data_IF_458944085408
#
_entry.id   IF_458944085408
#
_cell.length_a   1.000
_cell.length_b   1.000
_cell.length_c   1.000
_cell.angle_alpha   90.00
_cell.angle_beta   90.00
_cell.angle_gamma   90.00
#
_symmetry.space_group_name_H-M   'P 1'
#
loop_
_entity.id
_entity.type
_entity.pdbx_description
1 polymer ?
#
# COMPACT_ATOMS: atom_id res chain seq x y z
N UNK A 1 -5.47 4.52 24.47
CA UNK A 1 -5.01 4.01 23.39
C UNK A 1 -5.29 3.28 22.79
N UNK A 2 -6.32 3.71 21.70
CA UNK A 2 -6.63 2.64 20.56
C UNK A 2 -6.03 1.95 20.10
N UNK A 3 -5.27 1.31 19.02
CA UNK A 3 -4.10 0.33 18.16
C UNK A 3 -5.09 0.62 17.24
N UNK A 4 -4.89 1.14 16.46
CA UNK A 4 -5.00 1.59 14.79
C UNK A 4 -4.50 0.21 13.87
N UNK A 5 -5.43 -0.53 13.94
CA UNK A 5 -5.18 -1.68 13.00
C UNK A 5 -5.39 -1.39 11.59
N UNK A 6 -4.00 -1.44 10.99
CA UNK A 6 -4.06 -0.60 9.47
C UNK A 6 -5.03 -1.69 8.74
N UNK A 7 -6.07 -1.09 7.88
CA UNK A 7 -7.07 -2.29 6.88
C UNK A 7 -5.89 -3.28 5.94
N UNK A 8 -4.59 -3.02 5.68
CA UNK A 8 -3.54 -4.12 5.27
C UNK A 8 -3.44 -5.44 5.88
N UNK A 9 -3.58 -5.03 7.13
CA UNK A 9 -3.31 -5.97 8.03
C UNK A 9 -4.70 -7.15 8.10
N UNK A 10 -5.15 -7.34 7.92
CA UNK A 10 -6.38 -8.05 8.06
C UNK A 10 -6.66 -9.14 6.70
N UNK A 11 -6.45 -8.16 5.43
CA UNK A 11 -6.42 -8.96 4.30
C UNK A 11 -5.30 -10.63 4.54
N UNK A 12 -4.31 -9.60 4.92
CA UNK A 12 -2.69 -10.48 4.86
C UNK A 12 -2.88 -11.37 6.25
N UNK A 13 -3.57 -11.10 7.03
CA UNK A 13 -3.80 -12.09 8.39
C UNK A 13 -4.77 -13.26 7.96
N UNK A 14 -5.69 -13.08 7.25
CA UNK A 14 -7.02 -14.16 6.75
C UNK A 14 -6.45 -15.06 5.68
N UNK A 15 -5.80 -14.28 4.40
CA UNK A 15 -5.26 -15.02 4.17
C UNK A 15 -4.14 -16.17 4.19
N UNK A 16 -3.39 -15.39 5.40
CA UNK A 16 -2.19 -16.27 5.36
C UNK A 16 -3.30 -18.12 6.81
N UNK A 17 -4.23 -17.39 7.29
CA UNK A 17 -4.95 -18.19 8.22
C UNK A 17 -5.77 -19.54 7.08
N UNK A 18 -5.75 -19.37 5.86
CA UNK A 18 -6.54 -19.83 4.71
C UNK A 18 -5.82 -20.90 4.21
N UNK A 19 -3.94 -20.23 3.97
CA UNK A 19 -3.43 -21.20 3.37
C UNK A 19 -2.54 -22.60 4.89
N UNK A 20 -2.78 -22.11 5.84
CA UNK A 20 -1.87 -22.77 6.95
C UNK A 20 -2.52 -23.71 7.76
N UNK A 21 -4.18 -23.90 7.81
CA UNK A 21 -4.70 -24.56 8.52
C UNK A 21 -6.13 -25.65 8.07
N UNK A 22 -6.57 -24.97 6.53
CA UNK A 22 -7.47 -26.18 6.15
C UNK A 22 -8.66 -26.74 6.73
N UNK A 23 -8.81 -27.93 6.86
CA UNK A 23 -10.62 -27.89 7.62
C UNK A 23 -10.78 -27.81 9.55
N UNK A 24 -9.41 -27.21 10.28
CA UNK A 24 -9.12 -27.37 11.36
C UNK A 24 -9.33 -25.65 11.78
N UNK A 25 -9.54 -24.44 10.35
CA UNK A 25 -10.10 -23.09 10.43
C UNK A 25 -11.59 -23.53 11.40
N UNK A 26 -11.99 -24.23 11.51
CA UNK A 26 -13.80 -24.17 12.14
C UNK A 26 -13.68 -23.82 13.62
N UNK A 27 -12.70 -24.21 14.40
CA UNK A 27 -12.49 -24.18 15.57
C UNK A 27 -12.20 -22.56 15.87
N UNK A 28 -10.78 -22.28 15.06
CA UNK A 28 -10.32 -21.08 15.23
C UNK A 28 -11.05 -19.98 14.85
N UNK A 29 -12.08 -20.18 13.87
CA UNK A 29 -13.34 -19.10 13.38
C UNK A 29 -14.30 -18.99 14.59
N UNK A 30 -14.35 -19.41 15.19
CA UNK A 30 -15.48 -19.04 16.42
C UNK A 30 -14.87 -18.01 17.23
N UNK A 31 -13.82 -18.00 17.53
CA UNK A 31 -12.73 -16.53 18.12
C UNK A 31 -12.73 -15.90 16.80
N UNK A 32 -12.63 -16.06 15.76
CA UNK A 32 -12.68 -14.67 15.18
C UNK A 32 -14.14 -14.32 14.76
N UNK A 33 -15.17 -15.34 14.66
CA UNK A 33 -16.66 -15.03 15.29
C UNK A 33 -17.19 -13.64 15.78
N UNK A 34 -16.44 -13.71 17.39
CA UNK A 34 -16.59 -13.19 18.42
C UNK A 34 -16.08 -11.61 17.95
N UNK A 35 -14.49 -11.69 17.42
CA UNK A 35 -13.74 -10.63 16.99
C UNK A 35 -15.03 -9.71 15.59
N UNK A 36 -14.90 -10.73 14.97
CA UNK A 36 -15.19 -9.86 13.71
C UNK A 36 -16.98 -8.89 14.24
N UNK A 37 -17.56 -9.44 14.78
CA UNK A 37 -18.45 -9.01 15.42
C UNK A 37 -18.55 -7.66 16.19
N UNK A 38 -17.68 -7.80 17.22
CA UNK A 38 -17.07 -6.42 18.01
C UNK A 38 -16.15 -5.44 17.05
N UNK A 39 -15.55 -5.94 16.03
CA UNK A 39 -14.53 -5.09 15.34
C UNK A 39 -14.98 -4.25 14.26
N UNK A 40 -16.25 -4.58 13.49
CA UNK A 40 -16.78 -4.15 12.60
C UNK A 40 -18.28 -3.27 12.36
N UNK A 41 -18.25 -2.60 13.94
CA UNK A 41 -18.82 -1.38 13.95
C UNK A 41 -18.30 0.03 14.08
N UNK A 42 -17.37 -0.43 13.01
CA UNK A 42 -16.54 0.93 12.81
C UNK A 42 -17.35 1.25 11.49
N UNK A 43 -18.34 2.68 12.35
CA UNK A 43 -18.71 3.85 10.82
C UNK A 43 -17.67 4.37 10.34
N UNK A 44 -16.97 4.00 9.44
CA UNK A 44 -16.19 4.31 8.46
C UNK A 44 -17.20 5.91 7.71
N UNK A 45 -16.96 6.82 7.96
CA UNK A 45 -17.95 8.08 7.75
C UNK A 45 -17.91 8.11 5.85
N UNK A 46 -18.79 7.15 5.50
CA UNK A 46 -19.20 6.45 4.06
C UNK A 46 -19.58 7.94 2.88
N UNK A 47 -18.33 8.25 2.45
CA UNK A 47 -18.45 9.33 1.50
C UNK A 47 -19.29 8.75 0.28
N UNK A 48 -20.41 9.89 -0.41
CA UNK A 48 -20.57 9.26 -1.39
C UNK A 48 -20.46 10.29 -2.70
N UNK A 49 -20.29 9.57 -3.81
CA UNK A 49 -19.73 10.82 -4.87
C UNK A 49 -20.96 10.72 -6.05
N UNK A 50 -21.15 11.50 -6.47
CA UNK A 50 -21.82 12.07 -8.13
C UNK A 50 -20.85 12.06 -8.89
N UNK A 51 -20.49 10.60 -9.52
CA UNK A 51 -19.59 10.60 -10.71
C UNK A 51 -20.88 10.94 -12.01
N UNK A 52 -20.69 11.67 -12.85
CA UNK A 52 -21.78 11.44 -14.29
C UNK A 52 -22.82 11.66 -14.08
N UNK A 53 -23.22 12.08 -12.88
CA UNK A 53 -24.94 12.70 -12.52
C UNK A 53 -26.01 11.57 -12.70
N UNK A 54 -25.65 10.40 -12.33
CA UNK A 54 -26.83 9.33 -12.57
C UNK A 54 -26.63 8.12 -11.20
N UNK A 55 -25.74 7.85 -10.80
CA UNK A 55 -25.59 7.18 -9.67
C UNK A 55 -24.70 7.14 -8.32
N UNK A 56 -24.66 7.41 -7.12
CA UNK A 56 -23.94 7.13 -5.80
C UNK A 56 -23.60 5.99 -6.10
N UNK A 57 -22.09 5.90 -5.38
CA UNK A 57 -21.66 5.08 -4.97
C UNK A 57 -20.90 5.23 -3.75
N UNK A 58 -20.30 4.48 -2.35
CA UNK A 58 -19.35 4.85 -1.68
C UNK A 58 -18.10 5.08 -1.74
N UNK A 59 -17.17 5.70 -1.61
CA UNK A 59 -15.62 5.88 -1.43
C UNK A 59 -15.70 6.36 -0.04
N UNK A 60 -14.36 5.47 0.18
CA UNK A 60 -13.52 5.99 1.60
C UNK A 60 -12.58 7.18 1.31
N UNK A 61 -12.16 8.05 2.68
CA UNK A 61 -11.28 8.62 2.19
C UNK A 61 -10.24 8.36 3.98
N UNK A 62 -9.44 9.16 4.23
CA UNK A 62 -8.14 9.43 5.05
C UNK A 62 -8.88 10.74 5.96
N UNK A 63 -9.79 10.97 7.28
CA UNK A 63 -10.06 12.28 7.31
C UNK A 63 -10.04 12.22 9.08
N UNK A 64 -8.57 11.86 9.78
CA UNK A 64 -8.60 11.99 11.43
C UNK A 64 -8.99 13.48 11.50
N UNK A 65 -9.58 13.62 12.49
CA UNK A 65 -9.97 14.85 13.33
C UNK A 65 -8.78 15.16 14.28
N UNK A 66 -7.99 16.40 13.88
CA UNK A 66 -6.82 16.56 14.93
C UNK A 66 -7.46 18.56 15.50
N UNK A 67 -7.34 18.59 16.62
CA UNK A 67 -7.41 19.84 17.19
C UNK A 67 -6.17 20.60 17.48
N UNK A 68 -5.23 19.91 17.89
CA UNK A 68 -4.07 20.06 17.92
C UNK A 68 -2.98 19.53 17.55
N UNK A 69 -1.40 19.48 17.59
CA UNK A 69 -0.56 18.97 17.10
C UNK A 69 -0.59 17.24 17.06
N UNK A 70 0.17 16.82 16.88
CA UNK A 70 0.43 15.28 16.71
C UNK A 70 1.33 15.36 18.33
N UNK A 71 0.55 14.38 19.26
CA UNK A 71 1.23 14.34 20.87
C UNK A 71 3.06 13.94 20.07
N UNK A 72 3.18 13.04 19.24
CA UNK A 72 4.83 12.25 18.77
C UNK A 72 5.73 13.08 17.74
N UNK A 73 5.08 14.37 17.56
CA UNK A 73 5.54 15.25 16.21
C UNK A 73 5.51 16.61 16.17
N UNK A 74 5.49 16.99 18.08
CA UNK A 74 4.28 17.99 18.42
C UNK A 74 5.08 19.35 17.94
N UNK A 75 6.05 19.31 18.04
CA UNK A 75 7.40 20.71 17.90
C UNK A 75 6.68 20.54 16.04
N UNK A 76 7.11 19.06 15.32
CA UNK A 76 7.19 20.14 14.25
C UNK A 76 5.62 19.98 13.27
N UNK A 77 5.22 19.56 13.69
CA UNK A 77 3.50 20.45 13.32
C UNK A 77 3.10 21.68 13.69
N UNK A 78 3.62 21.47 14.82
CA UNK A 78 3.25 22.63 15.53
C UNK A 78 4.18 24.12 14.63
N UNK A 79 5.36 24.34 14.30
CA UNK A 79 6.21 24.81 13.66
C UNK A 79 5.50 25.15 12.25
N UNK A 80 4.93 23.58 11.59
CA UNK A 80 4.79 23.99 9.79
C UNK A 80 3.39 24.81 9.99
N UNK A 81 2.46 25.02 10.98
CA UNK A 81 1.49 25.48 11.32
C UNK A 81 1.47 27.10 11.72
N UNK A 82 3.19 27.77 12.06
CA UNK A 82 3.28 28.61 12.86
C UNK A 82 2.91 29.45 12.27
N UNK A 83 2.70 30.06 10.46
CA UNK A 83 2.48 30.46 10.10
C UNK A 83 1.10 31.18 9.53
N UNK A 84 -0.16 30.26 9.66
CA UNK A 84 -1.61 30.34 10.10
C UNK A 84 -2.13 31.33 10.90
N UNK A 85 -2.61 32.14 10.50
CA UNK A 85 -3.66 33.33 11.28
C UNK A 85 -4.36 32.94 12.38
N UNK A 86 -5.35 31.84 11.92
CA UNK A 86 -6.74 31.53 12.73
C UNK A 86 -6.49 29.95 13.51
N UNK A 87 -7.24 29.90 13.92
CA UNK A 87 -7.43 28.71 14.54
C UNK A 87 -8.18 27.38 13.83
N UNK A 88 -8.83 28.02 13.11
CA UNK A 88 -9.23 27.03 12.35
C UNK A 88 -8.41 26.68 11.15
N UNK A 89 -7.41 27.20 10.39
CA UNK A 89 -6.65 27.00 9.68
C UNK A 89 -5.54 26.24 10.11
N UNK A 90 -5.42 26.08 11.71
CA UNK A 90 -4.09 25.28 12.25
C UNK A 90 -5.10 23.93 12.70
N UNK A 91 -6.32 23.85 12.54
CA UNK A 91 -6.90 23.21 13.35
C UNK A 91 -7.15 22.03 11.92
N UNK A 92 -7.54 22.91 10.55
CA UNK A 92 -7.38 22.02 9.26
C UNK A 92 -5.76 21.46 8.97
N UNK A 93 -4.95 22.12 9.25
CA UNK A 93 -3.74 21.83 8.68
C UNK A 93 -3.18 20.68 9.89
N UNK A 94 -3.27 20.63 10.89
CA UNK A 94 -3.20 19.62 11.44
C UNK A 94 -4.06 18.53 11.83
N UNK A 95 -5.24 18.32 10.86
CA UNK A 95 -6.11 17.05 10.71
C UNK A 95 -5.99 17.10 9.72
N UNK A 96 -4.95 17.56 8.12
CA UNK A 96 -4.89 16.86 6.89
C UNK A 96 -3.02 15.86 7.68
N UNK A 97 -2.23 16.92 8.00
CA UNK A 97 -1.29 16.40 8.80
C UNK A 97 -1.32 14.60 9.61
N UNK A 98 -2.33 14.87 10.55
CA UNK A 98 -2.69 13.27 11.41
C UNK A 98 -3.51 12.54 10.19
N UNK A 99 -3.97 12.99 9.24
CA UNK A 99 -4.85 11.80 8.09
C UNK A 99 -3.82 11.74 7.04
N UNK A 100 -2.40 12.25 6.89
CA UNK A 100 -1.48 11.79 5.92
C UNK A 100 -0.78 10.76 6.87
N UNK A 101 -0.60 10.49 8.49
CA UNK A 101 -0.51 9.63 9.43
C UNK A 101 -1.13 8.69 9.55
N UNK A 102 -2.23 8.49 9.07
CA UNK A 102 -3.37 7.81 8.90
C UNK A 102 -3.83 6.85 7.82
N UNK A 103 -3.15 7.32 6.78
CA UNK A 103 -2.88 6.97 5.29
C UNK A 103 -1.24 5.48 5.49
N UNK A 104 -0.58 6.33 6.15
CA UNK A 104 0.65 5.10 6.71
C UNK A 104 1.83 5.84 6.01
N UNK A 105 1.63 7.27 5.08
CA UNK A 105 2.42 7.91 3.96
C UNK A 105 2.67 8.93 4.57
N UNK A 106 3.10 8.68 5.51
CA UNK A 106 3.51 10.21 6.58
C UNK A 106 4.98 10.42 6.03
N UNK A 107 5.45 11.52 5.34
CA UNK A 107 4.93 11.84 4.71
C UNK A 107 5.02 12.22 2.94
N UNK A 108 4.33 12.07 2.10
CA UNK A 108 4.52 11.98 0.63
C UNK A 108 3.97 13.13 -0.11
N UNK A 109 4.63 13.37 -1.19
CA UNK A 109 4.07 14.65 -2.61
C UNK A 109 2.50 14.20 -2.54
N UNK A 110 2.18 12.74 -2.57
CA UNK A 110 1.16 12.28 -3.49
C UNK A 110 0.04 13.10 -2.28
N UNK A 111 0.23 13.41 -1.00
CA UNK A 111 -0.81 14.58 -0.35
C UNK A 111 -0.95 15.61 -0.47
N UNK A 112 0.30 16.38 -1.20
CA UNK A 112 0.64 17.84 -0.95
C UNK A 112 -0.21 18.46 -2.61
N UNK A 113 0.11 20.10 -2.64
CA UNK A 113 -0.20 19.87 -4.13
C UNK A 113 0.60 19.56 -4.99
N UNK A 114 -0.37 19.43 -6.32
CA UNK A 114 0.42 18.66 -7.54
C UNK A 114 0.49 20.02 -8.71
N UNK A 115 0.25 21.33 -8.20
CA UNK A 115 0.52 22.75 -8.79
C UNK A 115 0.43 23.90 -8.22
N UNK A 116 0.90 24.76 -8.87
CA UNK A 116 1.11 26.13 -8.86
C UNK A 116 2.80 26.23 -7.83
N UNK A 117 2.58 27.36 -7.11
CA UNK A 117 4.09 27.80 -6.66
C UNK A 117 4.24 26.84 -4.96
N UNK A 118 2.84 26.28 -4.66
CA UNK A 118 3.33 25.30 -3.07
C UNK A 118 3.41 23.59 -3.72
N UNK A 119 3.61 23.63 -5.10
CA UNK A 119 3.61 22.23 -5.69
C UNK A 119 4.76 21.67 -4.93
N UNK A 120 4.61 20.03 -4.67
CA UNK A 120 5.30 19.46 -3.78
C UNK A 120 6.05 19.74 -2.21
N UNK A 121 5.38 20.83 -1.20
CA UNK A 121 6.03 21.62 -0.24
C UNK A 121 4.79 20.91 0.78
N UNK A 122 5.42 20.59 1.79
CA UNK A 122 4.68 20.14 3.37
C UNK A 122 3.58 21.19 3.23
N UNK A 123 3.67 22.32 3.70
CA UNK A 123 2.63 23.38 4.21
C UNK A 123 1.59 23.29 2.78
N UNK A 124 1.21 22.57 2.01
CA UNK A 124 0.32 22.28 0.75
C UNK A 124 -0.10 21.22 1.11
N UNK A 125 -0.29 20.37 2.08
CA UNK A 125 -0.89 19.05 2.13
C UNK A 125 -2.55 19.49 2.32
N UNK A 126 -3.19 18.19 1.60
CA UNK A 126 -4.55 18.51 1.28
C UNK A 126 -4.57 16.94 1.75
N UNK A 127 -4.79 16.04 2.28
CA UNK A 127 -5.36 14.39 2.31
C UNK A 127 -6.31 14.49 2.09
N UNK A 128 -7.28 15.45 3.02
CA UNK A 128 -8.61 15.43 2.87
C UNK A 128 -9.27 15.53 1.57
N UNK A 129 -8.57 15.70 0.81
CA UNK A 129 -9.03 16.27 -0.52
C UNK A 129 -9.01 15.06 -1.23
N UNK A 130 -8.22 14.11 -1.16
CA UNK A 130 -7.52 13.16 -1.74
C UNK A 130 -8.66 11.54 -1.75
N UNK A 131 -9.08 11.15 -2.55
CA UNK A 131 -9.42 9.86 -2.44
C UNK A 131 -8.64 8.55 -3.03
N UNK A 132 -7.90 8.21 -1.79
CA UNK A 132 -6.99 7.23 -2.40
C UNK A 132 -7.26 6.14 -2.87
N UNK A 133 -6.72 5.34 -4.30
CA UNK A 133 -6.59 4.08 -5.04
C UNK A 133 -6.45 2.91 -4.19
N UNK A 134 -5.69 2.48 -3.06
CA UNK A 134 -5.07 2.27 -2.38
C UNK A 134 -6.04 1.67 -1.10
N UNK A 135 -6.85 2.57 -0.82
CA UNK A 135 -7.88 2.36 0.37
C UNK A 135 -9.09 2.03 0.12
N UNK A 136 -9.61 2.34 -1.22
CA UNK A 136 -10.85 1.82 -1.73
C UNK A 136 -10.20 0.32 -2.22
N UNK A 137 -9.27 0.33 -2.89
CA UNK A 137 -8.64 -1.03 -2.90
C UNK A 137 -8.76 -2.33 -1.87
N UNK A 138 -7.92 -1.59 -1.06
CA UNK A 138 -8.18 -2.77 0.97
C UNK A 138 -9.55 -2.60 1.39
N UNK A 139 -10.46 -1.51 1.25
CA UNK A 139 -12.09 -1.87 1.86
C UNK A 139 -12.57 -2.66 0.15
N UNK A 140 -12.50 -2.75 -0.69
CA UNK A 140 -13.11 -3.92 -1.76
C UNK A 140 -12.56 -5.17 -1.15
N UNK A 141 -10.99 -5.81 -0.85
CA UNK A 141 -10.54 -6.53 -0.32
C UNK A 141 -11.81 -7.36 0.93
N UNK A 142 -11.27 -6.22 2.01
CA UNK A 142 -12.21 -6.64 3.05
C UNK A 142 -13.39 -6.79 2.71
N UNK A 143 -14.20 -6.36 1.81
CA UNK A 143 -15.19 -6.49 1.63
C UNK A 143 -15.86 -8.27 1.14
N UNK A 144 -14.97 -8.74 0.17
CA UNK A 144 -14.71 -9.97 -0.52
C UNK A 144 -14.39 -11.10 1.10
N UNK A 145 -13.19 -10.43 1.92
CA UNK A 145 -12.99 -11.44 2.59
C UNK A 145 -14.26 -11.50 3.83
N UNK A 146 -14.93 -10.16 3.86
CA UNK A 146 -15.93 -10.76 4.88
C UNK A 146 -16.86 -11.45 4.57
N UNK A 147 -17.50 -10.88 3.23
CA UNK A 147 -18.50 -12.10 2.63
C UNK A 147 -17.86 -13.45 2.80
N UNK A 148 -17.02 -14.16 2.89
CA UNK A 148 -16.54 -15.11 2.87
C UNK A 148 -16.49 -15.75 4.07
N UNK A 149 -15.92 -14.66 5.34
CA UNK A 149 -16.05 -15.07 6.64
C UNK A 149 -17.47 -15.34 7.53
N UNK A 150 -18.49 -14.36 6.85
CA UNK A 150 -19.59 -14.58 6.89
C UNK A 150 -20.72 -15.86 6.65
N UNK A 151 -19.91 -16.12 5.30
CA UNK A 151 -20.36 -17.52 4.91
C UNK A 151 -20.41 -18.77 5.53
N UNK A 152 -19.25 -18.95 5.96
CA UNK A 152 -18.27 -19.80 6.75
C UNK A 152 -18.91 -20.02 8.45
N UNK A 153 -19.47 -18.45 8.63
CA UNK A 153 -19.86 -17.85 9.83
C UNK A 153 -22.08 -18.48 10.05
N UNK A 154 -22.29 -18.83 8.70
CA UNK A 154 -23.78 -19.00 8.59
C UNK A 154 -24.40 -17.98 8.29
N UNK A 155 -24.04 -16.81 8.34
CA UNK A 155 -24.74 -15.00 8.47
C UNK A 155 -25.34 -14.99 6.94
N UNK A 156 -25.59 -15.58 6.00
CA UNK A 156 -26.06 -15.59 4.76
C UNK A 156 -26.99 -13.83 4.53
N UNK A 157 -27.55 -13.19 5.97
CA UNK A 157 -27.69 -11.49 5.81
C UNK A 157 -26.55 -10.94 5.42
N UNK A 158 -25.40 -10.86 6.45
CA UNK A 158 -24.33 -10.58 6.57
C UNK A 158 -23.20 -10.97 4.77
N UNK A 159 -23.77 -11.53 4.74
CA UNK A 159 -22.97 -11.77 3.13
C UNK A 159 -23.23 -11.19 2.01
N UNK A 160 -24.79 -10.87 1.63
CA UNK A 160 -25.55 -10.21 0.95
C UNK A 160 -25.22 -9.07 1.30
N UNK A 161 -24.88 -8.04 2.31
CA UNK A 161 -24.30 -7.23 2.64
C UNK A 161 -23.09 -6.67 1.94
N UNK A 162 -21.86 -7.50 2.18
CA UNK A 162 -20.81 -7.55 2.06
C UNK A 162 -20.28 -7.70 0.73
N UNK A 163 -21.38 -8.87 -0.28
CA UNK A 163 -21.50 -9.08 -1.37
C UNK A 163 -21.58 -7.71 -2.06
N UNK A 164 -22.62 -6.58 -1.55
CA UNK A 164 -23.31 -5.70 -2.08
C UNK A 164 -22.50 -4.46 -2.39
N UNK A 165 -21.12 -4.65 -1.14
CA UNK A 165 -20.30 -3.36 -0.64
C UNK A 165 -19.36 -4.13 -1.65
N UNK A 166 -18.83 -5.29 -1.96
CA UNK A 166 -17.22 -5.28 -2.93
C UNK A 166 -18.13 -5.04 -4.51
N UNK A 167 -19.22 -5.13 -4.59
CA UNK A 167 -19.94 -4.69 -6.08
C UNK A 167 -20.09 -3.38 -6.27
N UNK A 168 -19.95 -2.74 -5.49
CA UNK A 168 -20.00 -1.41 -5.39
C UNK A 168 -18.29 -0.76 -5.60
N UNK A 169 -17.80 -1.44 -3.86
CA UNK A 169 -16.59 -0.73 -4.47
C UNK A 169 -15.52 -1.45 -6.04
N UNK A 170 -15.78 -2.06 -6.37
CA UNK A 170 -15.65 -2.90 -7.90
C UNK A 170 -15.37 -1.48 -9.00
N UNK A 171 -17.35 -1.25 -8.63
CA UNK A 171 -17.57 -0.28 -9.73
C UNK A 171 -17.01 1.04 -9.54
N UNK A 172 -16.59 1.55 -8.20
CA UNK A 172 -16.04 3.02 -7.51
C UNK A 172 -14.80 2.62 -8.44
N UNK A 173 -13.83 1.49 -8.21
CA UNK A 173 -12.42 1.51 -8.43
C UNK A 173 -12.31 1.55 -10.20
N UNK A 174 -13.56 1.20 -10.71
CA UNK A 174 -13.60 1.32 -12.50
C UNK A 174 -14.14 2.38 -13.11
N UNK A 175 -15.02 3.82 -12.15
CA UNK A 175 -15.37 4.47 -12.58
C UNK A 175 -14.70 6.03 -11.81
N UNK A 176 -13.98 5.74 -10.91
CA UNK A 176 -13.07 6.73 -9.89
C UNK A 176 -11.97 6.85 -10.56
N UNK A 177 -11.11 5.81 -10.21
CA UNK A 177 -9.79 5.93 -9.59
C UNK A 177 -9.26 5.07 -11.77
N UNK A 178 -10.17 3.64 -11.93
CA UNK A 178 -9.49 3.73 -13.23
C UNK A 178 -9.26 5.03 -14.25
N UNK A 179 -7.89 4.86 -15.12
CA UNK A 179 -7.62 5.52 -16.27
C UNK A 179 -7.47 4.55 -17.26
N UNK A 180 -8.47 5.01 -17.91
CA UNK A 180 -8.34 4.07 -19.25
C UNK A 180 -7.19 4.36 -20.31
N UNK A 181 -6.44 5.80 -20.49
CA UNK A 181 -5.70 6.06 -21.94
C UNK A 181 -4.22 5.56 -21.07
N UNK A 182 -4.38 5.42 -19.52
CA UNK A 182 -2.92 5.04 -18.72
C UNK A 182 -3.14 3.50 -18.39
N UNK A 183 -3.72 3.03 -18.39
CA UNK A 183 -3.94 1.47 -17.68
C UNK A 183 -3.82 1.17 -16.10
N UNK A 184 -4.17 2.11 -15.73
CA UNK A 184 -3.85 2.04 -14.06
C UNK A 184 -4.91 2.76 -13.21
N UNK A 185 -4.60 2.30 -12.09
CA UNK A 185 -5.79 3.03 -10.72
C UNK A 185 -4.94 4.62 -10.38
N UNK A 186 -5.46 6.01 -10.20
CA UNK A 186 -5.26 6.77 -9.96
C UNK A 186 -5.44 7.33 -8.74
N UNK A 187 -4.86 7.82 -7.62
CA UNK A 187 -5.95 8.83 -6.71
C UNK A 187 -6.80 9.92 -7.19
N UNK A 188 -8.09 10.05 -6.88
CA UNK A 188 -8.84 11.03 -7.01
C UNK A 188 -9.20 12.29 -6.18
N UNK A 189 -8.76 13.57 -6.92
CA UNK A 189 -8.86 14.68 -5.74
C UNK A 189 -10.15 15.44 -6.04
N UNK A 190 -11.41 15.11 -4.75
CA UNK A 190 -12.50 15.44 -5.27
C UNK A 190 -13.04 17.25 -4.91
N UNK A 191 -11.85 18.14 -4.81
CA UNK A 191 -12.01 19.59 -5.13
C UNK A 191 -11.41 19.66 -6.33
N UNK A 192 -10.87 19.02 -7.03
CA UNK A 192 -10.32 19.62 -8.43
C UNK A 192 -10.81 18.87 -9.00
N UNK A 193 -11.58 17.52 -8.58
CA UNK A 193 -12.18 17.09 -9.71
C UNK A 193 -11.39 16.27 -10.68
N UNK A 194 -10.64 15.57 -10.63
CA UNK A 194 -9.65 14.80 -11.46
C UNK A 194 -8.76 13.99 -10.90
N UNK A 195 -8.06 12.81 -11.45
CA UNK A 195 -7.02 11.83 -10.69
C UNK A 195 -6.18 12.91 -11.22
N UNK A 196 -5.49 12.66 -9.40
CA UNK A 196 -3.55 12.65 -9.70
C UNK A 196 -2.88 11.87 -10.64
N UNK A 197 -2.78 12.06 -11.64
CA UNK A 197 -1.99 11.78 -12.47
C UNK A 197 -0.55 11.60 -12.47
N UNK A 198 0.35 11.08 -10.92
CA UNK A 198 1.50 10.74 -11.01
C UNK A 198 1.48 9.59 -10.39
N UNK A 199 2.90 9.29 -11.24
CA UNK A 199 3.34 8.29 -10.39
C UNK A 199 3.42 7.95 -9.06
N UNK A 200 2.92 7.25 -8.37
CA UNK A 200 2.98 6.33 -7.07
C UNK A 200 2.76 5.12 -7.17
N UNK A 201 3.68 4.21 -5.95
CA UNK A 201 3.71 2.47 -6.44
C UNK A 201 2.39 1.87 -6.17
N UNK A 202 1.74 2.74 -5.18
CA UNK A 202 0.34 3.00 -4.54
C UNK A 202 -0.58 2.40 -5.72
N UNK A 203 -0.40 3.00 -6.94
CA UNK A 203 -1.13 3.16 -8.04
C UNK A 203 -1.28 1.43 -8.60
N UNK A 204 -0.66 0.79 -8.26
CA UNK A 204 -0.58 -0.42 -8.56
C UNK A 204 -1.36 -1.58 -7.66
N UNK A 205 -1.96 -1.60 -6.56
CA UNK A 205 -2.23 -1.59 -5.33
C UNK A 205 -3.16 -2.38 -5.88
N UNK A 206 -4.61 -2.18 -6.56
CA UNK A 206 -5.64 -2.72 -6.98
C UNK A 206 -5.38 -4.35 -7.38
N UNK A 207 -4.44 -4.14 -8.11
CA UNK A 207 -4.12 -5.29 -8.36
C UNK A 207 -3.99 -6.47 -7.23
N UNK A 208 -3.05 -5.85 -6.26
CA UNK A 208 -2.90 -7.15 -5.49
C UNK A 208 -4.20 -7.36 -4.27
N UNK A 209 -4.90 -6.06 -4.20
CA UNK A 209 -6.31 -6.64 -3.94
C UNK A 209 -7.56 -7.64 -4.59
N UNK A 210 -7.13 -7.19 -5.54
CA UNK A 210 -8.02 -8.27 -6.66
C UNK A 210 -9.31 -7.46 -7.16
N UNK A 211 -9.16 -6.16 -7.16
CA UNK A 211 -10.44 -4.91 -7.28
C UNK A 211 -10.57 -4.49 -8.14
N UNK A 212 -10.77 -5.21 -9.34
CA UNK A 212 -11.11 -4.80 -11.10
C UNK A 212 -12.11 -6.03 -11.23
N UNK A 213 -13.02 -5.63 -12.67
CA UNK A 213 -13.20 -6.32 -13.22
C UNK A 213 -12.36 -8.11 -13.90
N UNK A 214 -12.84 -8.80 -13.95
CA UNK A 214 -11.68 -10.56 -13.56
C UNK A 214 -11.78 -10.42 -15.56
N UNK A 215 -10.81 -9.73 -15.71
CA UNK A 215 -9.98 -10.05 -17.48
C UNK A 215 -8.26 -9.67 -17.50
N UNK A 216 -8.34 -10.25 -18.57
CA UNK A 216 -6.81 -10.61 -18.77
C UNK A 216 -6.15 -9.21 -19.18
N UNK A 217 -6.77 -8.41 -19.89
CA UNK A 217 -5.84 -7.16 -20.12
C UNK A 217 -5.81 -6.07 -18.65
N UNK A 218 -5.99 -5.97 -17.89
CA UNK A 218 -5.97 -5.28 -16.98
C UNK A 218 -4.48 -5.31 -15.98
N UNK A 219 -4.08 -6.12 -16.09
CA UNK A 219 -2.72 -6.96 -15.35
C UNK A 219 -1.69 -6.58 -16.02
N UNK A 220 -2.09 -7.12 -17.49
CA UNK A 220 -1.01 -6.26 -18.79
C UNK A 220 -1.01 -5.13 -19.07
N UNK A 221 -2.16 -4.38 -18.12
CA UNK A 221 -1.83 -2.85 -18.95
C UNK A 221 -1.37 -2.03 -18.18
N UNK A 222 -1.54 -2.96 -16.82
CA UNK A 222 -0.67 -2.06 -15.35
C UNK A 222 0.78 -2.56 -15.50
N UNK A 223 0.93 -3.77 -16.28
CA UNK A 223 2.70 -4.12 -16.18
C UNK A 223 3.33 -2.87 -17.37
N UNK A 224 2.61 -2.82 -18.28
CA UNK A 224 2.98 -1.87 -19.47
C UNK A 224 2.91 -0.28 -18.81
N UNK A 225 2.08 0.22 -18.54
CA UNK A 225 1.96 1.28 -17.24
C UNK A 225 3.80 0.90 -16.67
N UNK A 226 3.70 0.42 -15.94
CA UNK A 226 5.07 0.71 -15.19
C UNK A 226 6.25 0.74 -16.04
N UNK A 227 6.13 -0.40 -16.92
CA UNK A 227 7.49 -0.75 -18.21
C UNK A 227 7.61 0.93 -18.86
N UNK A 228 6.33 1.75 -19.03
CA UNK A 228 6.15 3.19 -19.68
C UNK A 228 7.19 4.55 -18.99
N UNK A 229 6.36 4.33 -17.42
CA UNK A 229 6.64 5.09 -16.28
C UNK A 229 8.70 5.04 -16.27
N UNK A 230 9.03 3.87 -16.55
CA UNK A 230 10.41 3.41 -16.04
C UNK A 230 10.49 2.83 -15.30
N UNK A 231 9.47 2.26 -14.42
CA UNK A 231 9.98 1.89 -12.88
C UNK A 231 10.71 0.82 -13.37
N UNK A 232 10.30 -0.06 -14.02
CA UNK A 232 11.24 -1.63 -13.82
C UNK A 232 12.40 -1.49 -14.56
N UNK A 233 12.90 -0.27 -14.36
CA UNK A 233 14.48 -0.01 -14.99
C UNK A 233 15.04 -0.09 -13.47
N UNK A 234 14.55 0.47 -12.01
CA UNK A 234 15.23 0.46 -11.10
C UNK A 234 15.26 -0.62 -10.50
N UNK A 235 17.01 -1.26 -10.62
CA UNK A 235 17.72 -2.54 -10.23
C UNK A 235 17.52 -2.90 -8.75
N UNK A 236 16.67 -1.99 -7.58
CA UNK A 236 17.60 -1.97 -6.23
C UNK A 236 15.72 -2.65 -6.05
N UNK A 237 14.52 -2.13 -6.69
CA UNK A 237 13.49 -1.88 -6.02
C UNK A 237 12.52 -1.23 -6.98
N UNK A 238 11.40 -1.40 -6.51
CA UNK A 238 10.30 0.37 -7.19
C UNK A 238 10.40 1.50 -6.05
N UNK A 239 10.71 2.35 -6.78
CA UNK A 239 10.95 3.72 -6.40
C UNK A 239 9.22 3.87 -5.87
N UNK A 240 9.02 4.49 -4.84
CA UNK A 240 8.02 5.12 -4.18
C UNK A 240 7.24 5.82 -4.91
N UNK A 241 7.54 6.90 -5.01
CA UNK A 241 7.55 7.94 -7.08
C UNK A 241 8.08 8.58 -7.38
N UNK A 242 7.88 9.29 -8.53
CA UNK A 242 8.79 9.96 -9.33
C UNK A 242 9.11 10.76 -9.34
N UNK A 243 8.87 11.70 -7.64
CA UNK A 243 9.02 13.00 -7.33
C UNK A 243 10.62 13.08 -6.53
N UNK A 244 11.31 13.05 -7.65
CA UNK A 244 12.98 12.55 -6.97
C UNK A 244 12.89 14.21 -6.39
N UNK A 245 12.79 15.08 -6.36
CA UNK A 245 13.08 16.61 -5.51
C UNK A 245 12.37 16.49 -4.30
N UNK A 246 11.74 15.82 -3.67
CA UNK A 246 10.90 15.53 -2.86
C UNK A 246 11.88 15.09 -1.61
N UNK A 247 12.13 15.61 -0.20
CA UNK A 247 12.54 15.47 1.03
C UNK A 247 12.04 14.17 1.61
N UNK A 248 10.82 14.06 1.04
CA UNK A 248 10.06 12.83 1.74
C UNK A 248 10.21 11.54 1.94
N UNK A 249 10.08 10.76 2.95
CA UNK A 249 10.13 9.43 3.22
C UNK A 249 9.51 8.43 2.08
N UNK A 250 7.91 8.50 1.70
CA UNK A 250 7.31 8.08 1.26
C UNK A 250 7.71 8.59 -0.51
N UNK A 251 8.67 9.53 -0.92
CA UNK A 251 8.99 9.68 -2.44
C UNK A 251 10.17 9.44 -2.31
N UNK A 252 11.07 10.31 -1.91
CA UNK A 252 12.41 10.38 -2.19
C UNK A 252 13.23 9.37 -2.23
N UNK A 253 13.45 8.58 -3.70
CA UNK A 253 14.31 7.51 -3.90
C UNK A 253 14.43 5.98 -2.99
N UNK A 254 13.25 6.08 -2.18
CA UNK A 254 12.63 4.72 -1.62
C UNK A 254 11.92 4.15 -1.90
N UNK A 255 12.79 2.86 -1.76
CA UNK A 255 11.36 1.96 -2.05
C UNK A 255 10.90 0.99 -0.41
N UNK A 256 9.70 1.08 -0.18
CA UNK A 256 8.79 0.47 0.78
C UNK A 256 8.49 -1.07 0.89
N UNK A 257 9.40 -1.93 1.42
CA UNK A 257 9.22 -3.01 1.86
C UNK A 257 7.54 -3.75 1.08
N UNK A 258 6.70 -3.23 1.67
CA UNK A 258 5.34 -3.60 1.78
C UNK A 258 4.74 -3.10 0.52
N UNK A 259 5.08 -2.13 0.16
CA UNK A 259 5.16 -2.21 -1.49
C UNK A 259 5.02 -2.87 -2.10
N UNK A 260 6.38 -2.88 -2.36
CA UNK A 260 7.09 -3.86 -2.97
C UNK A 260 6.68 -5.82 -3.16
N UNK A 261 6.27 -6.04 -1.80
CA UNK A 261 5.66 -7.03 -1.72
C UNK A 261 3.61 -7.54 -2.42
N UNK A 262 3.37 -6.13 -2.15
CA UNK A 262 1.70 -6.25 -3.31
C UNK A 262 1.93 -6.07 -4.14
N UNK A 263 3.10 -5.40 -5.29
CA UNK A 263 2.91 -4.90 -6.36
C UNK A 263 3.53 -6.70 -7.02
N UNK A 264 4.44 -7.37 -6.56
CA UNK A 264 4.84 -8.72 -6.66
C UNK A 264 3.71 -9.98 -6.54
N UNK A 265 3.27 -9.57 -5.51
CA UNK A 265 1.55 -10.49 -5.15
C UNK A 265 1.16 -10.29 -6.52
N UNK A 266 0.48 -9.05 -6.89
CA UNK A 266 -0.55 -8.43 -7.73
C UNK A 266 -0.26 -9.43 -8.91
N UNK A 267 1.03 -9.18 -9.51
CA UNK A 267 1.22 -10.04 -10.83
C UNK A 267 1.51 -11.61 -10.68
N UNK A 268 1.91 -12.14 -9.33
CA UNK A 268 2.19 -13.77 -9.03
C UNK A 268 0.92 -14.39 -9.25
N UNK A 269 -0.25 -13.49 -8.51
CA UNK A 269 -1.62 -13.99 -8.54
C UNK A 269 -2.70 -13.42 -9.34
N UNK A 270 -2.02 -13.70 -10.94
CA UNK A 270 -2.94 -13.69 -11.79
C UNK A 270 -3.29 -14.64 -12.85
N UNK A 271 -2.15 -15.66 -12.66
CA UNK A 271 -2.47 -17.19 -13.12
C UNK A 271 -1.97 -16.72 -14.69
N UNK A 272 -1.16 -15.46 -14.99
CA UNK A 272 -0.60 -15.62 -16.39
C UNK A 272 0.78 -15.56 -16.72
N UNK A 273 0.83 -16.50 -16.82
CA UNK A 273 2.91 -17.12 -16.90
C UNK A 273 3.68 -16.06 -17.18
N UNK A 274 3.56 -14.88 -17.97
CA UNK A 274 4.62 -13.96 -18.48
C UNK A 274 4.69 -13.03 -17.47
N UNK A 275 3.01 -12.52 -17.06
CA UNK A 275 3.64 -11.65 -15.38
C UNK A 275 3.74 -12.26 -14.17
N UNK A 276 3.54 -13.95 -14.36
CA UNK A 276 3.90 -14.35 -13.33
C UNK A 276 5.67 -14.34 -13.00
N UNK A 277 6.40 -14.33 -14.46
CA UNK A 277 7.40 -14.35 -14.40
C UNK A 277 8.26 -13.00 -14.13
N UNK A 278 7.25 -11.93 -14.58
CA UNK A 278 8.19 -10.42 -13.75
C UNK A 278 7.90 -11.11 -12.62
N UNK A 279 6.64 -11.10 -11.36
CA UNK A 279 6.84 -10.96 -10.52
C UNK A 279 7.80 -11.75 -9.51
N UNK A 280 8.35 -13.21 -10.53
CA UNK A 280 9.79 -13.89 -9.72
C UNK A 280 10.99 -13.04 -9.97
N UNK A 281 11.15 -12.12 -11.40
CA UNK A 281 11.81 -11.25 -11.36
C UNK A 281 12.51 -10.45 -10.57
N UNK A 282 11.34 -9.84 -10.45
CA UNK A 282 11.21 -8.62 -9.26
C UNK A 282 11.38 -9.20 -8.10
N UNK A 283 11.15 -10.67 -7.68
CA UNK A 283 10.95 -11.00 -5.93
C UNK A 283 12.72 -11.35 -5.59
N UNK A 284 13.13 -12.11 -7.08
CA UNK A 284 14.74 -12.49 -6.90
C UNK A 284 15.39 -10.86 -6.82
N UNK A 285 15.30 -10.43 -7.70
CA UNK A 285 16.20 -8.81 -7.43
C UNK A 285 16.00 -8.21 -6.32
N UNK A 286 14.48 -8.17 -5.40
CA UNK A 286 14.63 -7.44 -4.34
C UNK A 286 15.38 -8.62 -3.13
N UNK A 287 15.28 -9.84 -3.06
CA UNK A 287 15.29 -10.44 -2.18
C UNK A 287 17.23 -10.49 -2.27
N UNK A 288 17.89 -10.32 -3.77
CA UNK A 288 19.25 -10.12 -3.91
C UNK A 288 19.78 -8.78 -3.23
N UNK A 289 19.53 -7.88 -3.43
CA UNK A 289 19.38 -6.65 -3.16
C UNK A 289 19.77 -6.33 -1.32
N UNK A 290 18.35 -6.48 -1.22
CA UNK A 290 18.19 -6.24 0.37
C UNK A 290 19.19 -7.53 0.96
N UNK A 291 19.17 -8.55 0.47
CA UNK A 291 20.64 -9.94 1.28
C UNK A 291 22.01 -9.05 1.41
N UNK A 292 22.49 -8.34 0.32
CA UNK A 292 23.16 -7.71 -0.08
C UNK A 292 23.53 -6.41 0.91
N UNK A 293 22.54 -5.68 1.10
CA UNK A 293 22.64 -4.56 1.90
C UNK A 293 22.69 -5.31 3.49
N UNK A 294 21.73 -6.38 3.90
CA UNK A 294 22.38 -7.40 4.97
C UNK A 294 23.72 -7.86 5.38
N UNK A 295 24.28 -8.09 4.17
CA UNK A 295 25.47 -8.94 4.48
C UNK A 295 26.51 -7.63 5.07
N UNK A 296 26.49 -6.82 4.24
CA UNK A 296 27.33 -5.07 4.23
C UNK A 296 27.34 -4.65 5.91
N UNK A 297 25.88 -4.29 6.05
CA UNK A 297 25.29 -3.36 7.46
C UNK A 297 25.04 -4.69 8.63
N UNK A 298 24.83 -5.73 8.52
CA UNK A 298 24.44 -6.45 9.38
C UNK A 298 22.90 -6.05 10.08
N UNK A 299 22.36 -5.57 9.26
CA UNK A 299 20.78 -5.14 9.74
C UNK A 299 19.82 -4.78 8.70
N UNK A 300 18.42 -5.08 8.67
CA UNK A 300 17.49 -5.24 7.68
C UNK A 300 17.05 -3.60 8.43
N UNK A 301 16.45 -2.99 7.28
CA UNK A 301 16.28 -1.28 7.20
C UNK A 301 14.23 -1.32 6.92
N UNK A 302 13.89 -0.39 7.42
CA UNK A 302 12.59 0.28 7.29
C UNK A 302 12.26 0.37 6.02
N UNK A 303 12.78 0.86 5.15
CA UNK A 303 12.95 1.24 3.60
C UNK A 303 14.41 1.33 3.08
N UNK A 304 14.47 0.96 1.88
CA UNK A 304 15.71 1.19 0.77
C UNK A 304 15.95 2.02 0.01
N UNK A 305 17.12 2.85 0.19
CA UNK A 305 17.55 3.53 -0.95
C UNK A 305 17.73 2.48 -2.50
N UNK A 306 16.38 3.01 -3.75
CA UNK A 306 16.61 2.13 -4.93
C UNK A 306 17.34 2.89 -5.65
N UNK A 307 18.11 4.49 -5.28
CA UNK A 307 18.93 4.90 -6.38
C UNK A 307 19.62 4.47 -7.19
N UNK A 308 20.03 4.91 -8.56
CA UNK A 308 20.88 4.37 -9.72
C UNK A 308 21.77 4.91 -9.37
N UNK A 309 22.12 6.00 -8.35
CA UNK A 309 24.10 7.06 -8.36
C UNK A 309 24.78 5.96 -7.48
N UNK A 310 24.08 5.18 -7.01
CA UNK A 310 25.18 4.39 -6.18
C UNK A 310 25.36 3.01 -6.46
N UNK A 311 25.85 2.10 -6.05
CA UNK A 311 26.00 0.83 -6.36
C UNK A 311 25.15 -0.08 -4.95
N UNK A 312 26.04 0.92 -4.01
CA UNK A 312 25.03 0.04 -2.58
C UNK A 312 23.58 0.17 -2.57
N UNK A 313 23.29 -0.45 -1.51
CA UNK A 313 21.75 -0.65 -1.20
C UNK A 313 21.67 -0.55 0.19
N UNK A 314 21.58 0.96 0.65
CA UNK A 314 21.12 1.43 2.19
C UNK A 314 19.66 1.29 2.29
N UNK A 315 19.89 1.45 3.29
CA UNK A 315 18.63 2.01 4.42
C UNK A 315 17.97 3.61 3.41
N UNK A 316 16.71 4.13 3.02
CA UNK A 316 16.63 4.83 2.81
C UNK A 316 16.56 6.26 3.71
N UNK A 317 15.69 7.33 3.28
CA UNK A 317 15.83 8.29 4.15
C UNK A 317 14.61 9.37 3.84
N UNK A 318 15.47 10.66 4.44
CA UNK A 318 13.80 11.78 4.41
C UNK A 318 12.87 11.63 5.47
N UNK A 319 11.97 12.94 5.65
CA UNK A 319 10.96 13.23 6.51
C UNK A 319 11.42 13.54 7.59
N UNK A 320 10.69 13.10 8.71
CA UNK A 320 10.68 13.61 9.77
C UNK A 320 12.17 13.37 10.88
N UNK A 321 12.44 12.01 10.69
CA UNK A 321 13.35 11.12 11.30
C UNK A 321 14.32 10.61 10.59
N UNK A 322 14.97 9.61 11.17
CA UNK A 322 16.37 8.66 11.08
C UNK A 322 15.56 7.53 10.55
N UNK A 323 16.32 6.69 9.58
CA UNK A 323 16.01 5.52 8.94
C UNK A 323 16.38 4.36 9.78
N UNK A 324 15.11 3.59 10.03
CA UNK A 324 15.14 2.40 11.70
C UNK A 324 15.50 1.36 11.10
N UNK A 325 16.05 0.24 11.68
CA UNK A 325 16.36 -1.11 11.77
C UNK A 325 15.62 -2.32 12.64
N UNK A 326 15.88 -3.03 11.97
CA UNK A 326 15.15 -4.73 12.52
C UNK A 326 14.09 -4.72 11.82
N UNK A 327 13.66 -4.25 11.38
CA UNK A 327 11.85 -3.58 10.73
C UNK A 327 10.73 -4.58 10.35
N UNK A 328 9.71 -5.03 11.21
CA UNK A 328 9.22 -6.33 10.95
C UNK A 328 8.13 -6.37 9.65
N UNK A 329 7.57 -4.80 8.72
CA UNK A 329 7.45 -5.81 7.35
C UNK A 329 8.26 -6.12 6.90
N UNK A 330 9.73 -5.63 6.99
CA UNK A 330 10.73 -5.65 6.25
C UNK A 330 10.98 -7.40 6.27
N UNK A 331 11.15 -7.64 7.14
CA UNK A 331 11.30 -9.18 7.77
C UNK A 331 10.09 -10.22 7.37
N UNK A 332 9.14 -9.65 7.45
CA UNK A 332 7.95 -10.57 7.22
C UNK A 332 8.12 -10.51 5.10
N UNK A 333 8.60 -9.69 4.80
CA UNK A 333 8.05 -9.63 3.24
C UNK A 333 9.43 -10.29 2.85
N UNK A 334 10.39 -10.57 3.85
CA UNK A 334 11.56 -11.26 3.08
C UNK A 334 11.54 -12.64 3.53
N UNK A 335 10.87 -13.15 4.24
CA UNK A 335 10.41 -14.54 4.85
C UNK A 335 9.66 -15.22 3.54
N UNK A 336 8.48 -14.49 3.50
CA UNK A 336 7.60 -14.59 2.33
C UNK A 336 7.80 -14.73 1.17
N UNK A 337 8.99 -13.91 0.62
CA UNK A 337 9.47 -13.69 -0.64
C UNK A 337 10.35 -14.88 -1.17
N UNK A 338 11.44 -15.26 0.31
CA UNK A 338 11.96 -17.09 0.33
C UNK A 338 11.32 -17.68 0.18
N UNK A 339 9.82 -17.83 1.38
CA UNK A 339 9.41 -19.02 1.16
C UNK A 339 9.02 -19.67 -0.48
N UNK A 340 8.46 -18.45 -1.30
CA UNK A 340 8.09 -18.18 -2.88
C UNK A 340 8.83 -18.56 -3.68
N UNK A 341 9.71 -18.06 -3.61
CA UNK A 341 11.07 -17.74 -4.59
C UNK A 341 12.42 -18.33 -4.17
N UNK A 342 12.50 -18.66 -2.99
CA UNK A 342 13.87 -19.03 -2.56
C UNK A 342 14.48 -20.06 -2.86
N UNK A 343 14.29 -21.05 -4.09
CA UNK A 343 14.70 -21.77 -5.09
C UNK A 343 15.36 -21.24 -6.28
N UNK A 344 14.94 -19.94 -6.69
CA UNK A 344 14.79 -19.42 -8.04
C UNK A 344 15.98 -18.56 -7.37
N UNK A 345 15.59 -17.84 -6.11
CA UNK A 345 17.06 -16.86 -5.94
C UNK A 345 18.02 -17.95 -5.40
N UNK A 346 18.50 -19.19 -4.95
CA UNK A 346 19.26 -19.90 -5.11
C UNK A 346 19.93 -20.42 -6.00
N UNK A 347 19.40 -20.08 -7.08
CA UNK A 347 19.79 -20.40 -8.33
C UNK A 347 20.33 -19.33 -9.19
N UNK A 348 19.89 -18.18 -8.49
CA UNK A 348 20.74 -17.34 -9.25
C UNK A 348 22.07 -16.56 -8.83
N UNK A 349 23.35 -16.35 -9.91
CA UNK A 349 24.69 -16.10 -10.12
C UNK A 349 24.81 -15.06 -8.99
N UNK A 350 23.65 -14.25 -8.39
CA UNK A 350 24.30 -13.52 -7.10
C UNK A 350 24.36 -14.52 -6.08
N UNK A 351 23.73 -15.39 -5.88
CA UNK A 351 24.03 -16.28 -4.44
C UNK A 351 24.61 -17.34 -4.28
N UNK A 352 25.93 -17.08 -4.78
CA UNK A 352 26.76 -17.62 -4.45
C UNK A 352 27.51 -17.81 -3.46
N UNK A 353 27.09 -16.59 -2.09
CA UNK A 353 27.36 -16.31 -1.22
C UNK A 353 26.29 -17.31 -0.08
N UNK A 354 25.01 -17.67 -1.12
CA UNK A 354 23.92 -17.70 0.00
C UNK A 354 23.92 -19.19 0.04
N UNK A 355 24.18 -19.89 -0.96
CA UNK A 355 23.95 -21.48 -0.98
C UNK A 355 24.43 -22.37 0.62
N UNK A 356 25.33 -21.36 0.97
CA UNK A 356 25.91 -22.34 2.22
C UNK A 356 25.03 -21.84 3.51
N UNK A 357 24.27 -21.41 3.56
CA UNK A 357 23.47 -20.97 4.76
C UNK A 357 22.08 -21.65 4.87
N UNK A 358 21.65 -22.04 3.67
CA UNK A 358 20.20 -22.06 3.97
C UNK A 358 20.28 -23.72 3.56
N UNK A 359 21.07 -24.51 3.33
CA UNK A 359 21.08 -26.00 3.92
C UNK A 359 20.67 -26.64 5.12
N UNK A 360 19.59 -26.09 5.95
CA UNK A 360 19.29 -27.07 6.73
C UNK A 360 18.10 -27.85 6.29
N UNK A 361 18.68 -28.88 5.79
CA UNK A 361 18.35 -30.19 5.38
C UNK A 361 17.14 -30.87 6.26
N UNK A 362 16.11 -30.48 6.03
CA UNK A 362 15.20 -31.55 6.63
C UNK A 362 15.37 -33.38 6.16
N UNK A 363 15.98 -33.46 7.50
CA UNK A 363 16.02 -34.90 7.56
C UNK A 363 15.28 -35.57 8.95
#
# INVERSE_FOLDING_TARGET
MKVNVSCSSIQTTVDILEETEGEESIMNLGQLRERIAADNDVDVETMKLLHRGQTEFPYYQYKAKFKVPRPESYREDSELAEHLKTEAEKIQMWSEIASAAETGWDFSTRWFSQNGDSMHRMDSIRTWSIVPADLNAFMCANARILASLYEIAGDFKKVKVFEQRYTWAKREMRELHWNETDGIWYDYDVELKTHSNQYYVSNAVPLYAKCYDEDDETPHRVHDYLERQGVLKFKKGLPTSLAMSSTQQWDKENAWPPMIHMVIEGFRTTGDLKLMKVAEKMATSWLTRTYQSFIETHAMFENYNVTSHTEETSGGGGGEYEVQTGFGWTNGVILDLLDKYGDQFASSPASSKFTSICRVSLS
#
